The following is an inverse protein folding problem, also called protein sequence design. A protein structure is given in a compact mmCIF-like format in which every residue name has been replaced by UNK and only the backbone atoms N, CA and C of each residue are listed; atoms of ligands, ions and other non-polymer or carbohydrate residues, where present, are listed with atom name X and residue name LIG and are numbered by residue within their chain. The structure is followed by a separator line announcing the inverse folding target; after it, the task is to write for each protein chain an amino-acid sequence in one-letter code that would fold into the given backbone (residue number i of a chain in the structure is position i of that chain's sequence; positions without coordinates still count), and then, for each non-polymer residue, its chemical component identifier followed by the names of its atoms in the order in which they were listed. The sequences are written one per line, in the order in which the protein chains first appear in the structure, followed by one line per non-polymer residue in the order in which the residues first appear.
data_IF_366973428353
#
_entry.id   IF_366973428353
#
_cell.length_a   1.000
_cell.length_b   1.000
_cell.length_c   1.000
_cell.angle_alpha   90.00
_cell.angle_beta   90.00
_cell.angle_gamma   90.00
#
_symmetry.space_group_name_H-M   'P 1'
#
loop_
_entity.id
_entity.type
_entity.pdbx_description
1 polymer ?
#
# COMPACT_ATOMS: atom_id res chain seq x y z
N UNK A 1 53.95 -35.73 1.56
CA UNK A 1 53.42 -34.85 1.29
C UNK A 1 52.09 -35.10 1.40
N UNK A 2 51.52 -34.77 2.39
CA UNK A 2 49.98 -34.57 2.37
C UNK A 2 49.76 -33.62 2.05
N UNK A 3 48.50 -33.97 0.64
CA UNK A 3 47.70 -32.80 -0.18
C UNK A 3 46.39 -32.90 1.46
N UNK A 4 46.94 -31.34 1.54
CA UNK A 4 45.80 -30.81 2.09
C UNK A 4 44.57 -30.08 0.94
N UNK A 5 44.26 -30.90 1.00
CA UNK A 5 42.91 -30.13 -0.02
C UNK A 5 41.74 -29.64 0.95
N UNK A 6 41.76 -28.27 1.06
CA UNK A 6 40.68 -27.67 1.72
C UNK A 6 39.73 -27.70 0.95
N UNK A 7 38.86 -28.59 1.58
CA UNK A 7 37.41 -28.34 0.56
C UNK A 7 36.65 -27.32 1.21
N UNK A 8 36.37 -26.37 0.02
CA UNK A 8 35.63 -25.54 0.34
C UNK A 8 33.86 -25.88 0.47
N UNK A 9 34.03 -25.13 1.61
CA UNK A 9 32.23 -26.40 1.91
C UNK A 9 31.37 -24.68 2.56
N UNK A 10 30.21 -25.16 1.86
CA UNK A 10 28.71 -23.97 3.04
C UNK A 10 28.51 -23.74 3.89
N UNK A 11 28.50 -22.71 4.51
CA UNK A 11 28.56 -22.62 6.18
C UNK A 11 27.83 -22.86 6.80
N UNK A 12 26.23 -22.68 5.48
CA UNK A 12 25.09 -23.42 5.66
C UNK A 12 24.18 -24.44 5.38
N UNK A 13 24.99 -25.21 4.98
CA UNK A 13 23.94 -26.70 4.16
C UNK A 13 24.81 -27.67 4.09
N UNK A 14 26.41 -27.11 4.50
CA UNK A 14 27.31 -28.32 4.28
C UNK A 14 28.07 -28.69 2.90
N UNK A 15 27.31 -28.19 2.07
CA UNK A 15 28.16 -28.65 0.43
C UNK A 15 29.18 -28.14 0.16
N UNK A 16 30.29 -29.08 -0.20
CA UNK A 16 31.14 -28.55 -1.21
C UNK A 16 30.70 -27.88 -2.85
N UNK A 17 32.17 -27.31 -2.98
CA UNK A 17 31.78 -26.27 -4.36
C UNK A 17 31.26 -27.41 -5.42
N UNK A 18 32.04 -28.76 -5.99
CA UNK A 18 31.34 -29.98 -6.59
C UNK A 18 30.29 -30.12 -6.50
N UNK A 19 29.47 -29.86 -5.41
CA UNK A 19 27.84 -30.08 -5.20
C UNK A 19 26.96 -29.19 -5.20
N UNK A 20 27.36 -28.05 -5.72
CA UNK A 20 26.93 -26.98 -5.76
C UNK A 20 27.02 -25.86 -7.04
N UNK A 21 26.24 -25.29 -7.33
CA UNK A 21 26.35 -24.63 -8.94
C UNK A 21 27.34 -23.46 -9.10
N UNK A 22 27.17 -22.51 -7.38
CA UNK A 22 28.44 -21.55 -7.37
C UNK A 22 28.30 -21.91 -5.76
N UNK A 23 29.88 -21.40 -5.39
CA UNK A 23 29.73 -20.90 -3.65
C UNK A 23 30.75 -19.80 -4.26
N UNK A 24 30.36 -18.49 -3.13
CA UNK A 24 30.51 -17.14 -3.09
C UNK A 24 31.43 -17.37 -1.61
N UNK A 25 32.20 -16.75 -1.81
CA UNK A 25 33.21 -16.51 -0.66
C UNK A 25 33.27 -15.07 0.14
N UNK A 26 33.07 -14.95 1.28
CA UNK A 26 33.25 -14.27 2.12
C UNK A 26 34.44 -14.01 3.03
N UNK A 27 34.37 -12.97 4.14
CA UNK A 27 35.87 -12.98 4.94
C UNK A 27 35.27 -14.37 5.71
N UNK A 28 36.04 -15.70 5.53
CA UNK A 28 36.48 -16.33 6.55
C UNK A 28 35.10 -17.94 6.27
N UNK A 29 34.30 -17.21 5.01
CA UNK A 29 33.26 -18.08 5.13
C UNK A 29 32.43 -18.19 3.76
N UNK A 30 31.64 -19.16 3.35
CA UNK A 30 31.33 -20.20 2.40
C UNK A 30 30.05 -19.41 1.90
N UNK A 31 29.22 -19.40 1.11
CA UNK A 31 27.26 -19.77 1.11
C UNK A 31 27.43 -19.67 -0.54
N UNK A 32 26.32 -21.02 -0.71
CA UNK A 32 26.03 -21.13 -1.77
C UNK A 32 24.97 -20.82 -2.42
N UNK A 33 24.56 -20.62 -3.78
CA UNK A 33 23.64 -20.85 -4.48
C UNK A 33 22.46 -20.39 -4.28
N UNK A 34 21.80 -21.87 -3.61
CA UNK A 34 21.14 -22.83 -3.16
C UNK A 34 20.24 -21.76 -1.61
N UNK A 35 21.57 -21.72 -0.49
CA UNK A 35 21.01 -20.90 0.02
C UNK A 35 20.93 -19.55 0.38
N UNK A 36 21.26 -19.10 -1.08
CA UNK A 36 21.30 -18.10 -0.83
C UNK A 36 19.61 -17.55 -1.51
N UNK A 37 18.92 -18.50 -2.14
CA UNK A 37 17.77 -18.45 -2.74
C UNK A 37 16.96 -18.70 -1.55
N UNK A 38 17.16 -19.88 -0.96
CA UNK A 38 16.68 -19.84 0.47
C UNK A 38 16.55 -18.69 1.59
N UNK A 39 17.39 -18.03 1.59
CA UNK A 39 17.63 -16.95 2.42
C UNK A 39 16.63 -15.68 1.71
N UNK A 40 17.36 -15.51 0.50
CA UNK A 40 15.97 -14.32 -0.34
C UNK A 40 14.56 -15.00 -0.62
N UNK A 41 14.03 -15.96 -0.26
CA UNK A 41 12.75 -16.27 -0.49
C UNK A 41 12.17 -15.96 1.30
N UNK A 42 12.70 -16.08 2.06
CA UNK A 42 12.46 -16.29 3.73
C UNK A 42 12.75 -14.44 3.70
N UNK A 43 13.43 -14.01 3.25
CA UNK A 43 13.61 -12.26 3.43
C UNK A 43 12.09 -11.79 1.96
N UNK A 44 12.40 -12.16 1.28
CA UNK A 44 11.50 -11.95 0.29
C UNK A 44 9.70 -11.69 1.00
N UNK A 45 9.71 -12.82 1.80
CA UNK A 45 8.13 -13.20 2.68
C UNK A 45 8.46 -12.18 3.85
N UNK A 46 9.38 -12.04 4.57
CA UNK A 46 9.08 -10.64 5.90
C UNK A 46 9.13 -9.37 4.86
N UNK A 47 9.51 -8.87 3.69
CA UNK A 47 9.48 -7.58 3.00
C UNK A 47 8.15 -7.83 2.46
N UNK A 48 7.43 -8.77 2.56
CA UNK A 48 5.72 -8.96 1.96
C UNK A 48 5.07 -8.28 3.12
N UNK A 49 5.50 -8.51 4.16
CA UNK A 49 5.00 -8.33 4.95
C UNK A 49 5.45 -6.58 5.46
N UNK A 50 6.54 -6.06 4.80
CA UNK A 50 7.13 -4.86 5.10
C UNK A 50 7.25 -4.44 3.32
N UNK A 51 6.25 -4.05 2.84
CA UNK A 51 6.09 -3.62 1.58
C UNK A 51 6.70 -2.56 1.42
N UNK A 52 7.73 -1.98 0.46
CA UNK A 52 8.83 -1.09 0.50
C UNK A 52 8.20 -0.37 -0.86
N UNK A 53 8.03 1.40 -0.46
CA UNK A 53 7.75 2.27 -1.44
C UNK A 53 8.48 2.27 -2.18
N UNK A 54 8.36 1.33 -3.19
CA UNK A 54 9.82 2.08 -4.31
C UNK A 54 9.30 1.12 -5.93
N UNK A 55 7.82 1.09 -5.82
CA UNK A 55 7.05 0.46 -7.12
C UNK A 55 5.74 1.60 -7.34
N UNK A 56 6.02 2.50 -8.46
CA UNK A 56 4.36 3.49 -8.83
C UNK A 56 3.35 2.60 -8.23
N UNK A 57 2.68 3.41 -7.26
CA UNK A 57 1.06 3.13 -6.62
C UNK A 57 0.48 2.78 -8.03
N UNK A 58 0.31 1.98 -8.58
CA UNK A 58 0.23 0.83 -9.87
C UNK A 58 -1.54 1.41 -9.72
N UNK A 59 -2.37 2.58 -9.98
CA UNK A 59 -3.52 2.44 -9.54
C UNK A 59 -4.44 2.04 -10.42
N UNK A 60 -5.27 0.89 -10.20
CA UNK A 60 -5.61 -0.33 -10.57
C UNK A 60 -6.93 0.28 -11.48
N UNK A 61 -7.18 -0.23 -12.75
CA UNK A 61 -8.14 0.32 -13.41
C UNK A 61 -9.69 0.58 -13.03
N UNK A 62 -10.68 1.43 -13.24
CA UNK A 62 -11.72 1.13 -12.59
C UNK A 62 -12.73 -0.72 -13.15
N UNK A 63 -12.24 -0.79 -14.43
CA UNK A 63 -12.71 -2.52 -14.18
C UNK A 63 -12.32 -3.53 -13.36
N UNK A 64 -10.76 -3.42 -13.08
CA UNK A 64 -10.11 -4.22 -12.00
C UNK A 64 -10.76 -4.25 -10.89
N UNK A 65 -11.04 -2.94 -10.33
CA UNK A 65 -11.27 -2.20 -9.05
C UNK A 65 -13.05 -2.82 -9.19
N UNK A 66 -13.52 -3.03 -9.80
CA UNK A 66 -14.94 -3.33 -10.08
C UNK A 66 -15.11 -4.87 -10.19
N UNK A 67 -14.56 -5.43 -10.48
CA UNK A 67 -14.27 -6.81 -10.63
C UNK A 67 -13.78 -7.66 -9.26
N UNK A 68 -12.72 -6.71 -8.62
CA UNK A 68 -11.95 -7.33 -7.70
C UNK A 68 -13.37 -7.24 -6.31
N UNK A 69 -13.79 -5.94 -6.39
CA UNK A 69 -15.06 -5.21 -5.24
C UNK A 69 -16.16 -6.56 -5.71
N UNK A 70 -16.80 -7.46 -7.00
CA UNK A 70 -17.78 -8.26 -7.43
C UNK A 70 -17.42 -9.59 -6.40
N UNK A 71 -16.12 -9.83 -6.37
CA UNK A 71 -15.71 -11.18 -6.01
C UNK A 71 -16.48 -11.02 -4.37
N UNK A 72 -16.96 -10.25 -3.55
CA UNK A 72 -16.84 -9.99 -2.52
C UNK A 72 -17.93 -9.34 -1.65
N UNK A 73 -18.68 -7.92 -2.75
CA UNK A 73 -20.30 -7.61 -2.41
C UNK A 73 -20.86 -8.37 -3.64
N UNK A 74 -21.81 -8.94 -3.19
CA UNK A 74 -23.42 -9.14 -4.22
C UNK A 74 -23.77 -8.05 -4.87
N UNK A 75 -23.99 -7.86 -6.01
CA UNK A 75 -24.84 -6.76 -7.05
C UNK A 75 -24.19 -5.17 -6.73
N UNK A 76 -25.05 -4.63 -5.79
CA UNK A 76 -24.40 -3.13 -5.50
C UNK A 76 -23.59 -2.47 -7.22
N UNK A 77 -23.92 -3.12 -8.00
CA UNK A 77 -23.70 -2.73 -9.68
C UNK A 77 -22.94 -0.98 -10.08
N UNK A 78 -24.18 -0.04 -9.50
CA UNK A 78 -24.05 1.31 -9.67
C UNK A 78 -23.08 1.82 -8.61
N UNK A 79 -23.28 1.07 -7.50
CA UNK A 79 -22.19 1.57 -6.54
C UNK A 79 -20.67 1.65 -6.54
N UNK A 80 -20.52 0.05 -7.35
CA UNK A 80 -18.89 -0.30 -7.23
C UNK A 80 -18.78 0.11 -8.65
N UNK A 81 -19.72 0.76 -9.74
CA UNK A 81 -18.59 1.90 -10.99
C UNK A 81 -18.29 2.97 -10.19
N UNK A 82 -19.32 3.64 -9.43
CA UNK A 82 -18.72 4.75 -9.08
C UNK A 82 -17.75 4.81 -8.09
N UNK A 83 -17.66 4.40 -7.29
CA UNK A 83 -16.38 3.79 -6.04
C UNK A 83 -15.17 3.59 -6.93
N UNK A 84 -14.91 2.53 -8.27
CA UNK A 84 -13.75 2.32 -8.95
C UNK A 84 -13.32 3.20 -9.72
N UNK A 85 -14.18 4.08 -10.42
CA UNK A 85 -14.06 5.61 -11.19
C UNK A 85 -13.74 6.54 -9.96
N UNK A 86 -14.33 6.72 -8.96
CA UNK A 86 -13.97 7.55 -8.14
C UNK A 86 -12.39 7.74 -7.33
N UNK A 87 -12.07 6.71 -7.40
CA UNK A 87 -10.73 5.60 -6.33
C UNK A 87 -9.70 6.19 -7.46
N UNK A 88 -10.06 5.61 -8.19
CA UNK A 88 -9.19 5.28 -9.83
C UNK A 88 -8.45 7.40 -9.68
N UNK A 89 -9.28 7.87 -10.36
CA UNK A 89 -9.55 9.33 -10.14
C UNK A 89 -8.62 9.95 -8.89
N UNK A 90 -9.20 9.69 -7.87
CA UNK A 90 -8.58 10.30 -6.32
C UNK A 90 -7.08 9.80 -6.49
N UNK A 91 -6.58 8.79 -6.32
CA UNK A 91 -5.26 8.19 -6.31
C UNK A 91 -4.40 8.29 -7.57
N UNK A 92 -4.95 9.06 -9.03
CA UNK A 92 -4.14 9.48 -9.94
C UNK A 92 -3.99 11.01 -9.52
N UNK A 93 -4.71 11.77 -8.63
CA UNK A 93 -4.63 12.87 -8.63
C UNK A 93 -3.16 12.79 -7.62
N UNK A 94 -3.65 11.76 -6.43
CA UNK A 94 -2.48 12.33 -5.68
C UNK A 94 -1.00 11.95 -6.47
N UNK A 95 -0.89 10.95 -7.07
CA UNK A 95 0.62 10.44 -7.77
C UNK A 95 1.05 12.00 -8.51
N UNK A 96 0.14 12.67 -9.55
CA UNK A 96 0.02 13.89 -10.45
C UNK A 96 0.41 14.63 -9.63
N UNK A 97 0.20 14.98 -8.34
CA UNK A 97 0.60 16.14 -7.32
C UNK A 97 2.20 15.84 -6.36
N UNK A 98 2.29 14.89 -6.25
CA UNK A 98 3.55 14.05 -5.83
C UNK A 98 4.71 14.02 -6.69
N UNK A 99 4.78 14.04 -7.94
CA UNK A 99 5.32 14.12 -8.98
C UNK A 99 5.53 14.91 -9.27
N UNK A 100 4.96 15.97 -9.57
CA UNK A 100 4.69 17.77 -9.32
C UNK A 100 5.46 18.52 -8.50
N UNK A 101 5.54 18.23 -7.26
CA UNK A 101 6.11 18.52 -6.49
C UNK A 101 7.69 18.15 -6.01
N UNK A 102 7.98 17.05 -6.34
CA UNK A 102 9.16 15.91 -6.67
C UNK A 102 9.91 17.19 -8.11
N UNK A 103 9.55 17.18 -9.00
CA UNK A 103 9.89 17.96 -10.26
C UNK A 103 10.19 19.42 -9.82
N UNK A 104 9.53 20.25 -9.01
CA UNK A 104 9.83 21.95 -8.65
C UNK A 104 11.01 21.51 -7.63
N UNK A 105 11.21 20.52 -6.78
CA UNK A 105 12.36 20.60 -5.65
C UNK A 105 13.53 20.12 -6.66
N UNK A 106 13.64 19.37 -7.69
CA UNK A 106 14.72 18.84 -8.41
C UNK A 106 15.37 20.14 -9.41
N UNK A 107 14.45 20.85 -9.80
CA UNK A 107 14.58 21.94 -11.04
C UNK A 107 14.90 23.39 -10.53
N UNK A 108 14.66 22.67 -9.07
CA UNK A 108 14.97 24.80 -8.70
C UNK A 108 14.49 26.15 -9.16
N UNK A 109 12.85 25.18 -10.22
CA UNK A 109 11.56 25.96 -10.77
C UNK A 109 10.57 26.41 -9.75
N UNK A 110 10.54 27.45 -9.13
CA UNK A 110 8.87 27.68 -8.75
C UNK A 110 8.51 28.32 -9.57
N UNK A 111 8.06 27.71 -10.69
CA UNK A 111 6.86 27.72 -11.70
C UNK A 111 5.61 26.75 -11.46
N UNK A 112 4.66 27.69 -10.40
CA UNK A 112 2.91 26.90 -10.27
C UNK A 112 2.23 27.15 -11.39
N UNK A 113 2.59 27.30 -12.43
CA UNK A 113 2.07 27.34 -13.82
C UNK A 113 1.79 25.98 -13.97
N UNK A 114 0.29 25.50 -14.17
CA UNK A 114 -0.38 24.24 -14.43
C UNK A 114 0.52 24.26 -16.01
N UNK A 115 1.19 23.07 -16.20
CA UNK A 115 1.51 22.50 -17.67
C UNK A 115 0.14 22.54 -18.38
N UNK A 116 0.31 23.25 -19.93
CA UNK A 116 -0.71 23.08 -20.76
C UNK A 116 -2.03 22.07 -21.20
N UNK A 117 -1.66 21.16 -20.34
CA UNK A 117 -2.73 19.67 -20.60
C UNK A 117 -2.46 19.54 -19.18
N UNK A 118 -2.12 19.84 -18.15
CA UNK A 118 -2.95 19.02 -16.96
C UNK A 118 -4.28 19.24 -15.97
N UNK A 119 -4.85 18.16 -16.11
CA UNK A 119 -6.19 18.39 -15.66
C UNK A 119 -6.33 18.27 -14.15
N UNK A 120 -6.75 19.93 -13.80
CA UNK A 120 -7.12 19.71 -12.11
C UNK A 120 -8.11 18.58 -12.20
N UNK A 121 -8.03 17.76 -11.35
CA UNK A 121 -8.26 17.12 -10.60
C UNK A 121 -8.41 17.30 -8.93
N UNK A 122 -9.43 17.08 -8.75
CA UNK A 122 -10.47 17.75 -7.43
C UNK A 122 -10.25 16.88 -7.11
N UNK A 123 -11.07 17.25 -5.58
CA UNK A 123 -11.18 16.10 -4.30
C UNK A 123 -12.30 15.40 -4.46
N UNK A 124 -12.39 14.41 -4.58
CA UNK A 124 -14.18 13.66 -4.98
C UNK A 124 -14.26 12.98 -3.28
N UNK A 125 -15.05 13.37 -2.67
CA UNK A 125 -15.28 12.38 -1.91
C UNK A 125 -16.67 11.54 -2.03
N UNK A 126 -16.91 10.59 -1.44
CA UNK A 126 -18.02 9.52 -1.50
C UNK A 126 -19.39 9.38 -0.64
N UNK A 127 -20.29 9.80 -1.32
CA UNK A 127 -21.43 9.47 -0.35
C UNK A 127 -22.29 8.36 -0.63
N UNK A 128 -21.96 7.20 0.69
CA UNK A 128 -23.07 5.50 0.11
C UNK A 128 -24.25 5.90 0.61
N UNK A 129 -25.48 6.11 -0.39
CA UNK A 129 -26.88 5.91 0.36
C UNK A 129 -27.60 4.28 0.07
N UNK A 130 -27.85 3.80 0.87
CA UNK A 130 -28.66 2.52 0.81
C UNK A 130 -29.25 1.90 2.27
N UNK A 131 -29.96 1.21 2.63
CA UNK A 131 -30.68 0.31 3.47
C UNK A 131 -29.33 0.10 4.25
N UNK A 132 -29.78 -0.37 5.43
CA UNK A 132 -29.20 -1.16 6.74
C UNK A 132 -29.17 -2.45 5.96
N UNK A 133 -27.65 -3.04 5.80
CA UNK A 133 -27.65 -4.50 5.74
C UNK A 133 -27.12 -4.64 3.88
N UNK A 134 -26.94 -3.64 3.34
CA UNK A 134 -26.56 -3.51 2.07
C UNK A 134 -25.27 -3.98 1.74
N UNK A 135 -24.33 -3.35 2.63
CA UNK A 135 -23.05 -4.10 1.99
C UNK A 135 -22.29 -2.77 1.95
N UNK A 136 -22.74 -1.83 2.39
CA UNK A 136 -21.98 -0.11 2.47
C UNK A 136 -20.41 0.01 3.33
N UNK A 137 -20.48 -0.75 4.18
CA UNK A 137 -19.20 -0.90 5.14
C UNK A 137 -18.36 -2.03 4.75
N UNK A 138 -19.08 -2.72 4.10
CA UNK A 138 -18.12 -3.90 3.51
C UNK A 138 -17.79 -3.55 2.07
N UNK A 139 -18.23 -2.64 1.42
CA UNK A 139 -17.61 -2.04 0.18
C UNK A 139 -16.18 -1.36 0.43
N UNK A 140 -16.60 -0.40 1.56
CA UNK A 140 -15.07 0.70 1.74
C UNK A 140 -13.84 -0.63 2.29
N UNK A 141 -14.49 -1.48 3.84
CA UNK A 141 -13.22 -2.49 3.75
C UNK A 141 -12.75 -3.12 2.83
N UNK A 142 -13.42 -3.51 1.65
CA UNK A 142 -12.64 -4.59 0.93
C UNK A 142 -11.72 -3.66 -0.67
N UNK A 143 -12.40 -2.52 -0.14
CA UNK A 143 -12.24 -1.28 -1.33
C UNK A 143 -10.50 -0.94 -0.93
N UNK A 144 -10.26 -1.29 1.00
CA UNK A 144 -8.98 -0.25 1.61
C UNK A 144 -8.33 -1.67 1.21
N UNK A 145 -8.57 -3.22 1.60
CA UNK A 145 -7.85 -4.16 1.37
C UNK A 145 -7.36 -4.33 -0.28
N UNK A 146 -8.08 -3.92 -1.16
CA UNK A 146 -7.87 -4.13 -2.77
C UNK A 146 -6.23 -3.47 -2.80
N UNK A 147 -6.63 -1.75 -2.16
CA UNK A 147 -5.59 -1.00 -2.63
C UNK A 147 -4.42 -1.00 -1.51
N UNK A 148 -4.34 -1.80 -1.04
CA UNK A 148 -3.23 -1.95 0.25
C UNK A 148 -2.95 -0.62 0.99
N UNK A 149 -4.48 0.33 1.51
CA UNK A 149 -4.18 1.60 2.26
C UNK A 149 -4.66 1.54 3.25
N UNK A 150 -4.01 2.59 4.15
CA UNK A 150 -4.62 2.36 5.94
C UNK A 150 -6.67 2.98 5.51
N UNK A 151 -6.73 2.59 6.86
CA UNK A 151 -8.46 2.11 6.57
C UNK A 151 -8.54 2.99 8.17
N UNK A 152 -9.43 3.49 8.60
CA UNK A 152 -10.36 3.91 9.60
C UNK A 152 -11.94 4.09 9.40
N UNK A 153 -12.52 3.30 10.53
CA UNK A 153 -14.04 3.92 10.40
C UNK A 153 -14.53 4.18 11.45
N UNK A 154 -15.37 5.54 11.68
CA UNK A 154 -16.12 6.22 12.03
C UNK A 154 -17.36 6.48 12.07
N UNK A 155 -18.02 5.91 13.62
CA UNK A 155 -19.61 6.64 13.54
C UNK A 155 -19.76 8.06 13.63
N UNK A 156 -20.43 8.69 12.77
CA UNK A 156 -21.03 10.11 13.09
C UNK A 156 -21.51 10.28 14.14
N UNK A 157 -22.41 9.63 14.79
CA UNK A 157 -23.15 9.54 16.00
C UNK A 157 -22.75 9.79 16.98
N UNK A 158 -21.32 9.46 17.52
CA UNK A 158 -20.12 9.53 18.23
C UNK A 158 -19.59 10.76 18.55
N UNK A 159 -19.89 11.69 17.41
CA UNK A 159 -18.95 12.56 17.01
C UNK A 159 -19.73 13.88 17.58
N UNK A 160 -19.29 14.74 18.94
CA UNK A 160 -19.80 16.11 19.05
C UNK A 160 -18.97 17.52 18.61
N UNK A 161 -19.66 17.94 18.64
CA UNK A 161 -18.86 19.70 18.42
C UNK A 161 -17.42 20.55 19.48
N UNK A 162 -18.50 19.82 20.86
CA UNK A 162 -17.84 20.61 22.01
C UNK A 162 -17.09 19.42 22.86
N UNK A 163 -16.52 18.71 22.34
CA UNK A 163 -15.62 17.55 23.24
C UNK A 163 -15.48 17.29 24.37
N UNK A 164 -16.80 16.87 24.84
CA UNK A 164 -17.15 16.88 26.50
C UNK A 164 -17.41 15.76 26.67
N UNK A 165 -18.37 14.87 25.88
CA UNK A 165 -18.60 13.59 25.45
C UNK A 165 -19.01 12.93 24.28
N UNK A 166 -18.11 12.14 23.94
CA UNK A 166 -17.52 11.77 22.29
C UNK A 166 -16.33 11.68 21.71
N UNK A 167 -16.43 10.90 20.33
CA UNK A 167 -15.14 11.04 19.59
C UNK A 167 -14.88 11.90 19.36
N UNK A 168 -13.63 12.23 19.03
CA UNK A 168 -12.62 13.62 18.38
C UNK A 168 -12.26 13.50 17.37
N UNK A 169 -12.88 14.11 16.03
CA UNK A 169 -12.16 14.32 14.91
C UNK A 169 -10.81 13.31 14.83
N UNK A 170 -10.21 14.26 15.48
CA UNK A 170 -8.51 13.94 15.50
C UNK A 170 -8.41 12.25 15.93
N UNK A 171 -9.25 11.76 16.83
CA UNK A 171 -9.32 10.54 17.00
C UNK A 171 -8.91 9.73 15.67
N UNK A 172 -9.93 9.60 14.70
CA UNK A 172 -10.39 9.27 13.61
C UNK A 172 -8.75 9.13 12.54
N UNK A 173 -8.13 10.57 12.96
CA UNK A 173 -6.79 10.53 12.37
C UNK A 173 -5.98 9.84 12.57
N UNK A 174 -5.84 10.08 14.18
CA UNK A 174 -5.11 9.07 14.61
C UNK A 174 -5.52 7.59 14.33
N UNK A 175 -6.15 6.83 14.09
CA UNK A 175 -6.42 5.92 13.99
C UNK A 175 -5.69 5.53 12.79
N UNK A 176 -6.13 6.27 12.33
CA UNK A 176 -5.61 6.01 10.28
C UNK A 176 -4.24 6.02 10.14
N UNK A 177 -3.34 6.82 11.18
CA UNK A 177 -2.32 7.16 11.25
C UNK A 177 -1.62 5.64 11.95
N UNK A 178 -2.12 5.02 12.88
CA UNK A 178 -1.80 3.93 14.13
C UNK A 178 -2.19 2.65 12.76
N UNK A 179 -3.27 2.70 11.89
CA UNK A 179 -3.44 1.65 10.48
C UNK A 179 -2.25 1.85 9.68
N UNK A 180 -1.32 3.15 9.57
CA UNK A 180 -0.51 3.41 8.55
C UNK A 180 1.16 3.26 9.34
N UNK A 181 1.12 2.43 10.63
CA UNK A 181 2.56 2.17 11.03
C UNK A 181 3.06 3.56 11.94
N UNK A 182 2.01 4.19 12.27
CA UNK A 182 3.02 5.65 12.10
C UNK A 182 3.41 6.56 11.23
N UNK A 183 3.23 6.11 9.76
CA UNK A 183 3.52 6.47 8.23
C UNK A 183 3.26 7.46 8.13
N UNK A 184 3.40 8.76 8.02
CA UNK A 184 2.16 10.39 7.23
C UNK A 184 2.24 10.17 6.08
N UNK A 185 3.53 8.82 5.49
CA UNK A 185 3.25 9.44 3.62
C UNK A 185 2.63 8.44 3.70
N UNK A 186 2.43 7.05 4.74
CA UNK A 186 0.92 6.30 4.12
C UNK A 186 -0.53 6.99 4.66
N UNK A 187 -0.38 7.45 5.53
CA UNK A 187 -1.49 7.88 6.73
C UNK A 187 -2.26 8.98 5.27
N UNK A 188 -1.15 9.70 4.46
CA UNK A 188 -1.81 10.65 3.64
C UNK A 188 -2.75 10.08 2.59
N UNK A 189 -2.48 9.13 2.26
CA UNK A 189 -3.59 7.92 0.94
C UNK A 189 -4.26 6.81 1.45
N UNK A 190 -4.48 6.86 2.93
CA UNK A 190 -5.83 6.40 3.40
C UNK A 190 -6.84 7.00 3.21
N UNK A 191 -7.84 5.22 3.37
CA UNK A 191 -9.39 5.74 3.27
C UNK A 191 -9.79 6.31 5.16
N UNK A 192 -10.96 6.75 4.45
CA UNK A 192 -11.51 7.06 5.90
C UNK A 192 -12.90 6.62 5.47
N UNK A 193 -13.83 5.76 6.25
CA UNK A 193 -14.94 5.62 6.18
C UNK A 193 -15.58 6.37 7.50
N UNK A 194 -17.25 7.36 7.12
CA UNK A 194 -17.99 7.61 8.53
C UNK A 194 -18.82 6.37 8.32
N UNK A 195 -19.48 6.00 9.31
CA UNK A 195 -21.00 5.47 8.96
C UNK A 195 -21.91 6.61 9.69
N UNK A 196 -23.49 6.22 9.76
CA UNK A 196 -24.44 6.81 10.58
C UNK A 196 -24.49 8.23 10.04
N UNK A 197 -24.17 9.05 8.96
CA UNK A 197 -24.37 10.02 8.50
C UNK A 197 -25.63 10.21 8.50
#
# INVERSE_FOLDING_TARGET
MARNSNVTLCSFCGKSHAEVRKLIAGPGVYICDSCIHVCKSILDKETTSESPISESLLVPKPTEIHELLDQHVIGQTHAKKVLSVAVHNHYKRILHTRESVERAAANGRTSTLPDEGDVELEKSNVLLIGPTGCGKTLLAKTLARILNVPFSIADATTLTEAGYVGEDVENIILRLLQAADYDVARAEIGIIYIDEI
#
